data_IF_126194416948
#
_entry.id   IF_126194416948
#
_cell.length_a   1.000
_cell.length_b   1.000
_cell.length_c   1.000
_cell.angle_alpha   90.00
_cell.angle_beta   90.00
_cell.angle_gamma   90.00
#
_symmetry.space_group_name_H-M   'P 1'
#
loop_
_entity.id
_entity.type
_entity.pdbx_description
1 polymer ?
#
# COMPACT_ATOMS: atom_id res chain seq x y z
N UNK A 1 -31.14 7.64 -0.94
CA UNK A 1 -29.85 7.25 0.24
C UNK A 1 -30.80 7.81 1.87
N UNK A 2 -31.36 8.54 1.93
CA UNK A 2 -32.21 9.21 3.03
C UNK A 2 -33.17 8.47 3.29
N UNK A 3 -33.67 7.61 2.80
CA UNK A 3 -35.03 6.76 3.32
C UNK A 3 -34.34 5.49 3.95
N UNK A 4 -33.00 5.47 4.50
CA UNK A 4 -32.77 4.12 5.17
C UNK A 4 -31.91 4.60 6.36
N UNK A 5 -32.25 5.30 7.00
CA UNK A 5 -31.45 6.18 8.55
C UNK A 5 -30.28 6.33 8.23
N UNK A 6 -29.42 6.61 7.29
CA UNK A 6 -27.85 6.80 7.05
C UNK A 6 -27.87 7.70 6.22
N UNK A 7 -26.99 8.55 6.51
CA UNK A 7 -26.67 9.63 5.63
C UNK A 7 -25.30 9.46 5.04
N UNK A 8 -24.75 10.21 3.99
CA UNK A 8 -23.16 10.22 3.78
C UNK A 8 -21.96 10.38 4.45
N UNK A 9 -22.61 11.39 5.79
CA UNK A 9 -21.73 11.65 6.60
C UNK A 9 -21.42 10.38 7.60
N UNK A 10 -22.86 9.52 7.60
CA UNK A 10 -22.24 8.44 8.60
C UNK A 10 -21.36 7.73 7.40
N UNK A 11 -21.87 7.35 6.72
CA UNK A 11 -20.80 6.39 5.67
C UNK A 11 -19.32 6.44 5.91
N UNK A 12 -18.56 8.05 6.06
CA UNK A 12 -17.83 8.20 5.59
C UNK A 12 -17.03 7.51 6.67
N UNK A 13 -18.04 8.32 8.13
CA UNK A 13 -17.53 7.70 9.90
C UNK A 13 -17.67 6.30 9.57
N UNK A 14 -18.32 5.51 8.91
CA UNK A 14 -18.42 4.07 9.30
C UNK A 14 -16.82 3.40 8.52
N UNK A 15 -16.90 4.20 7.29
CA UNK A 15 -15.39 4.02 6.33
C UNK A 15 -13.97 4.00 7.25
N UNK A 16 -14.00 5.02 8.09
CA UNK A 16 -12.85 4.98 8.68
C UNK A 16 -12.24 4.17 9.29
N UNK A 17 -12.64 3.18 10.05
CA UNK A 17 -12.16 2.04 10.86
C UNK A 17 -11.77 1.01 9.70
N UNK A 18 -12.53 1.30 8.23
CA UNK A 18 -10.95 0.02 7.29
C UNK A 18 -10.50 0.99 6.19
N UNK A 19 -10.43 2.20 6.33
CA UNK A 19 -9.77 2.95 5.76
C UNK A 19 -7.83 2.93 5.99
N UNK A 20 -7.11 2.32 4.96
CA UNK A 20 -5.80 2.13 5.73
C UNK A 20 -5.13 3.24 5.71
N UNK A 21 -5.68 4.82 4.77
CA UNK A 21 -4.66 5.64 4.79
C UNK A 21 -5.38 6.64 6.06
N UNK A 22 -6.35 6.34 7.10
CA UNK A 22 -6.29 6.96 8.22
C UNK A 22 -5.69 7.08 9.29
N UNK A 23 -4.81 5.88 8.92
CA UNK A 23 -3.98 5.40 10.62
C UNK A 23 -2.78 4.98 9.62
N UNK A 24 -1.59 5.29 10.92
CA UNK A 24 -0.06 4.86 10.48
C UNK A 24 0.04 3.19 10.95
N UNK A 25 0.64 2.84 10.13
CA UNK A 25 0.98 1.11 10.11
C UNK A 25 1.60 1.10 10.91
N UNK A 26 1.39 -0.31 12.21
CA UNK A 26 2.36 -0.56 12.88
C UNK A 26 4.12 -0.97 12.62
N UNK A 27 3.77 -1.59 11.98
CA UNK A 27 4.87 -1.92 10.89
C UNK A 27 5.80 -0.87 10.16
N UNK A 28 7.15 -0.46 10.34
CA UNK A 28 8.28 0.34 9.93
C UNK A 28 8.35 0.48 8.28
N UNK A 29 8.32 1.65 8.15
CA UNK A 29 8.03 2.20 6.67
C UNK A 29 9.17 1.20 5.38
N UNK A 30 10.38 0.83 5.75
CA UNK A 30 11.14 0.62 5.32
C UNK A 30 10.68 -1.08 5.30
N UNK A 31 9.97 -1.48 6.04
CA UNK A 31 9.69 -3.21 5.89
C UNK A 31 7.96 -3.24 5.07
N UNK A 32 7.79 -1.71 4.55
CA UNK A 32 6.56 -2.09 3.62
C UNK A 32 7.43 -1.82 1.93
N UNK A 33 6.47 -2.40 1.13
CA UNK A 33 6.21 -2.61 -0.63
C UNK A 33 5.31 -2.56 -1.01
N UNK A 34 4.66 -1.28 -1.66
CA UNK A 34 3.73 -0.85 -2.12
C UNK A 34 4.05 -1.49 -3.58
N UNK A 35 2.89 -2.08 -4.44
CA UNK A 35 2.67 -2.09 -5.53
C UNK A 35 1.45 -1.97 -6.42
N UNK A 36 1.36 -0.93 -7.26
CA UNK A 36 -0.12 -0.70 -8.37
C UNK A 36 0.39 -0.87 -9.48
N UNK A 37 -0.84 -0.21 -10.65
CA UNK A 37 -0.90 -0.59 -11.31
C UNK A 37 -1.34 0.66 -12.04
N UNK A 38 -0.49 1.39 -13.07
CA UNK A 38 -0.76 2.51 -13.58
C UNK A 38 -1.90 3.29 -14.44
N UNK A 39 -2.43 1.91 -14.84
CA UNK A 39 -3.48 1.81 -15.69
C UNK A 39 -4.48 1.11 -15.45
N UNK A 40 -4.66 1.07 -14.18
CA UNK A 40 -6.01 0.66 -12.91
C UNK A 40 -7.08 1.49 -13.01
N UNK A 41 -8.44 0.73 -13.35
CA UNK A 41 -9.44 1.31 -13.73
C UNK A 41 -10.20 1.21 -12.25
N UNK A 42 -10.04 -0.15 -11.26
CA UNK A 42 -10.65 -0.42 -10.18
C UNK A 42 -10.45 0.13 -9.22
N UNK A 43 -8.81 0.61 -8.93
CA UNK A 43 -7.98 1.73 -8.19
C UNK A 43 -7.31 2.59 -8.29
N UNK A 44 -7.62 3.81 -8.50
CA UNK A 44 -7.09 5.26 -9.26
C UNK A 44 -5.71 5.38 -8.68
N UNK A 45 -5.31 6.07 -9.05
CA UNK A 45 -3.63 6.72 -8.87
C UNK A 45 -3.60 7.53 -7.96
N UNK A 46 -4.51 8.10 -7.74
CA UNK A 46 -5.17 9.42 -6.87
C UNK A 46 -5.19 8.67 -5.24
N UNK A 47 -5.56 6.97 -5.20
CA UNK A 47 -6.30 6.70 -3.56
C UNK A 47 -5.00 5.78 -3.74
N UNK A 48 -4.22 5.41 -4.53
CA UNK A 48 -2.83 4.72 -4.49
C UNK A 48 -1.66 6.01 -3.67
N UNK A 49 -1.77 7.22 -4.37
CA UNK A 49 -0.76 8.43 -3.89
C UNK A 49 -1.17 8.82 -2.71
N UNK A 50 -2.80 8.61 -2.39
CA UNK A 50 -3.06 9.40 -0.81
C UNK A 50 -2.39 8.39 0.34
N UNK A 51 -2.79 6.78 -0.03
CA UNK A 51 -2.37 6.07 0.51
C UNK A 51 -0.42 6.14 0.87
N UNK A 52 0.02 6.10 -0.13
CA UNK A 52 1.29 5.76 -0.24
C UNK A 52 1.97 7.05 0.48
N UNK A 53 1.05 8.24 0.43
CA UNK A 53 1.55 9.63 1.74
C UNK A 53 1.13 9.50 2.83
N UNK A 54 0.03 9.04 3.24
CA UNK A 54 -0.36 8.92 4.39
C UNK A 54 0.65 7.56 5.51
N UNK A 55 1.28 7.04 4.70
CA UNK A 55 1.93 6.01 5.25
C UNK A 55 3.71 6.44 5.19
N UNK A 56 4.09 8.06 5.29
CA UNK A 56 5.26 8.25 5.14
C UNK A 56 6.01 8.22 4.00
N UNK A 57 5.86 7.36 2.79
CA UNK A 57 5.65 7.18 1.28
C UNK A 57 6.99 6.03 1.32
N UNK A 58 6.58 4.60 1.92
CA UNK A 58 7.42 3.01 1.53
C UNK A 58 7.65 3.26 0.38
N UNK A 59 8.59 1.80 -0.15
CA UNK A 59 9.01 1.43 -1.01
C UNK A 59 7.88 1.33 -2.04
N UNK A 60 8.09 1.86 -3.10
CA UNK A 60 6.64 1.87 -4.03
C UNK A 60 7.46 1.53 -5.63
N UNK A 61 6.45 1.00 -6.16
CA UNK A 61 6.77 0.67 -7.85
C UNK A 61 5.09 0.32 -8.41
N UNK A 62 5.07 1.67 -9.33
CA UNK A 62 3.80 1.41 -10.41
C UNK A 62 4.70 0.36 -11.54
N UNK A 63 3.54 -0.31 -12.17
CA UNK A 63 3.50 -0.68 -13.09
C UNK A 63 2.84 -0.57 -14.15
N UNK A 64 3.38 -0.73 -16.19
CA UNK A 64 2.42 -0.05 -16.72
C UNK A 64 1.52 -1.19 -17.10
N UNK A 65 0.67 -1.38 -16.49
CA UNK A 65 -0.76 -2.44 -16.19
C UNK A 65 -1.86 -1.72 -15.71
N UNK A 66 -2.75 -2.59 -15.88
CA UNK A 66 -3.91 -2.61 -15.21
C UNK A 66 -4.42 -3.61 -13.98
N UNK A 67 -5.36 -3.14 -13.36
CA UNK A 67 -5.75 -4.03 -12.55
C UNK A 67 -5.12 -5.66 -12.61
N UNK A 68 -6.10 -6.12 -13.43
CA UNK A 68 -6.37 -7.83 -14.16
C UNK A 68 -4.64 -7.87 -14.91
N UNK A 69 -4.21 -7.09 -15.59
CA UNK A 69 -3.02 -7.09 -15.84
C UNK A 69 -1.90 -7.18 -15.54
N UNK A 70 -2.08 -6.76 -13.83
CA UNK A 70 -1.01 -7.24 -13.04
C UNK A 70 -0.60 -8.61 -13.38
N UNK A 71 -1.31 -9.69 -13.42
CA UNK A 71 -0.64 -10.70 -12.87
C UNK A 71 0.05 -11.37 -13.73
N UNK A 72 0.08 -10.52 -15.23
CA UNK A 72 1.46 -10.73 -16.18
C UNK A 72 2.77 -10.64 -15.71
N UNK A 73 2.50 -9.50 -14.67
CA UNK A 73 3.86 -8.80 -14.27
C UNK A 73 4.28 -10.04 -13.34
N UNK A 74 4.13 -11.41 -13.28
CA UNK A 74 4.69 -12.27 -12.46
C UNK A 74 6.11 -12.36 -11.59
N UNK A 75 6.98 -12.13 -12.59
CA UNK A 75 8.24 -12.35 -12.90
C UNK A 75 8.65 -10.94 -12.37
N UNK A 76 8.50 -10.00 -12.62
CA UNK A 76 8.58 -8.66 -12.17
C UNK A 76 8.44 -8.34 -10.93
N UNK A 77 7.06 -8.81 -10.37
CA UNK A 77 6.65 -9.00 -9.22
C UNK A 77 8.31 -9.52 -8.46
N UNK A 78 8.10 -10.75 -8.42
CA UNK A 78 8.73 -11.78 -7.73
C UNK A 78 10.24 -11.32 -7.74
N UNK A 79 11.04 -10.42 -8.79
CA UNK A 79 12.24 -9.73 -8.82
C UNK A 79 12.16 -8.83 -7.94
N UNK A 80 11.21 -7.97 -8.08
CA UNK A 80 11.34 -7.04 -7.48
C UNK A 80 10.75 -6.79 -6.22
N UNK A 81 10.20 -7.98 -5.19
CA UNK A 81 9.94 -8.45 -4.15
C UNK A 81 11.05 -9.17 -3.16
N UNK A 82 11.92 -10.11 -3.86
CA UNK A 82 13.03 -11.01 -3.77
C UNK A 82 14.27 -9.81 -2.95
N UNK A 83 14.34 -8.51 -4.16
CA UNK A 83 15.07 -7.72 -4.05
C UNK A 83 15.04 -6.75 -2.96
N UNK A 84 13.48 -6.48 -2.91
CA UNK A 84 13.59 -5.53 -1.62
C UNK A 84 13.62 -6.47 -0.41
N UNK A 85 12.94 -7.74 0.01
CA UNK A 85 13.62 -8.37 1.06
C UNK A 85 14.63 -8.26 1.06
N UNK A 86 15.94 -8.86 0.25
CA UNK A 86 17.03 -8.93 0.22
C UNK A 86 18.33 -7.63 0.79
N UNK A 87 18.16 -6.71 -0.07
CA UNK A 87 18.30 -4.95 0.87
C UNK A 87 17.88 -5.31 2.54
N UNK A 88 16.82 -5.43 2.86
CA UNK A 88 16.49 -5.67 3.97
C UNK A 88 17.53 -6.59 4.81
N UNK A 89 17.79 -7.80 4.51
CA UNK A 89 18.19 -8.81 4.96
C UNK A 89 20.07 -8.16 4.88
N UNK A 90 20.48 -7.97 3.85
CA UNK A 90 21.54 -7.25 3.66
C UNK A 90 22.17 -5.79 4.34
N UNK A 91 21.10 -4.87 4.76
CA UNK A 91 20.68 -3.48 5.53
C UNK A 91 21.44 -4.42 7.01
N UNK A 92 22.62 -3.92 7.22
CA UNK A 92 22.71 -3.93 8.97
C UNK A 92 22.32 -3.06 9.42
N UNK A 93 21.06 -3.27 10.21
CA UNK A 93 20.39 -3.18 11.23
C UNK A 93 19.43 -3.96 11.60
N UNK A 94 19.75 -4.77 12.72
CA UNK A 94 19.65 -5.27 13.78
C UNK A 94 19.99 -6.11 15.06
N UNK A 95 21.17 -6.13 14.72
CA UNK A 95 22.27 -6.50 16.17
C UNK A 95 22.31 -5.57 16.70
N UNK A 96 21.68 -5.24 17.65
CA UNK A 96 21.76 -4.37 18.95
C UNK A 96 20.35 -3.89 19.35
N UNK A 97 19.84 -4.67 20.06
CA UNK A 97 18.88 -4.33 21.13
C UNK A 97 18.94 -5.78 22.64
N UNK A 98 20.01 -5.65 23.33
CA UNK A 98 19.94 -5.52 24.30
C UNK A 98 20.89 -4.79 24.73
N UNK A 99 21.13 -4.58 26.12
CA UNK A 99 20.13 -5.00 27.66
C UNK A 99 18.99 -4.37 28.09
#
# INVERSE_FOLDING_TARGET
MENHGVTYVDLIDYWKITEPSQALPKVQKENILLISGKHDLYVHSEDTDYLWEAWEKPTRYIYTCGHAGIVLKRKKIATDTINFIQNRLNTPHLSNAMP
#
